data_IF_216871373049
#
_entry.id   IF_216871373049
#
_cell.length_a   1.000
_cell.length_b   1.000
_cell.length_c   1.000
_cell.angle_alpha   90.00
_cell.angle_beta   90.00
_cell.angle_gamma   90.00
#
_symmetry.space_group_name_H-M   'P 1'
#
loop_
_entity.id
_entity.type
_entity.pdbx_description
1 polymer ?
#
# COMPACT_ATOMS: atom_id res chain seq x y z
N UNK A 1 2.25 -12.69 18.21
CA UNK A 1 3.64 -12.82 18.02
C UNK A 1 4.79 -11.63 18.08
N UNK A 2 5.21 -11.51 18.89
CA UNK A 2 6.45 -10.49 18.87
C UNK A 2 7.07 -10.72 18.12
N UNK A 3 7.04 -9.50 16.37
CA UNK A 3 8.28 -9.48 15.68
C UNK A 3 9.37 -9.50 15.66
N UNK A 4 10.12 -10.38 15.13
CA UNK A 4 11.64 -10.60 15.26
C UNK A 4 12.28 -9.89 13.80
N UNK A 5 13.43 -9.63 13.78
CA UNK A 5 14.09 -8.99 12.88
C UNK A 5 14.47 -9.86 11.66
N UNK A 6 13.92 -11.33 11.74
CA UNK A 6 14.26 -12.83 10.84
C UNK A 6 12.80 -13.06 10.37
N UNK A 7 12.15 -12.06 10.77
CA UNK A 7 10.72 -12.61 10.36
C UNK A 7 10.23 -12.74 9.02
N UNK A 8 10.64 -13.75 8.33
CA UNK A 8 9.96 -14.06 6.48
C UNK A 8 8.69 -14.48 6.27
N UNK A 9 7.55 -13.51 5.49
CA UNK A 9 6.23 -13.71 5.92
C UNK A 9 5.73 -14.91 4.37
N UNK A 10 5.08 -15.67 4.47
CA UNK A 10 4.30 -16.54 3.70
C UNK A 10 3.40 -15.05 3.05
N UNK A 11 2.74 -15.32 1.59
CA UNK A 11 1.18 -14.32 1.54
C UNK A 11 0.01 -14.98 2.13
N UNK A 12 -0.08 -16.05 2.95
CA UNK A 12 -1.07 -16.27 3.62
C UNK A 12 -0.93 -15.94 5.34
N UNK A 13 0.34 -15.57 5.71
CA UNK A 13 0.94 -15.27 6.72
C UNK A 13 1.15 -13.98 7.29
N UNK A 14 0.82 -13.58 8.74
CA UNK A 14 1.63 -12.39 8.85
C UNK A 14 0.91 -11.02 8.01
N UNK A 15 1.93 -10.24 7.73
CA UNK A 15 1.76 -8.89 6.79
C UNK A 15 1.53 -9.18 5.54
N UNK A 16 1.69 -10.72 5.12
CA UNK A 16 1.09 -11.33 3.44
C UNK A 16 -0.38 -10.96 3.64
N UNK A 17 -0.83 -11.63 4.30
CA UNK A 17 -2.36 -11.70 4.40
C UNK A 17 -2.79 -10.00 4.44
N UNK A 18 -2.37 -9.13 4.72
CA UNK A 18 -2.78 -7.65 4.60
C UNK A 18 -3.40 -7.60 2.84
N UNK A 19 -1.80 -7.77 2.13
CA UNK A 19 -1.68 -7.83 1.20
C UNK A 19 -2.73 -8.29 -0.07
N UNK A 20 -3.32 -9.92 0.30
CA UNK A 20 -4.79 -10.48 0.08
C UNK A 20 -6.32 -9.79 0.37
N UNK A 21 -5.88 -9.11 1.57
CA UNK A 21 -7.13 -7.81 2.11
C UNK A 21 -7.22 -6.63 1.09
N UNK A 22 -6.10 -6.12 0.53
CA UNK A 22 -5.91 -5.26 -0.31
C UNK A 22 -6.02 -5.72 -1.84
N UNK A 23 -5.75 -6.82 -2.15
CA UNK A 23 -6.16 -7.48 -3.56
C UNK A 23 -8.05 -7.75 -3.80
N UNK A 24 -8.26 -8.12 -2.64
CA UNK A 24 -9.82 -8.37 -2.29
C UNK A 24 -10.50 -6.92 -3.09
N UNK A 25 -10.42 -5.90 -1.68
CA UNK A 25 -10.42 -4.60 -2.56
C UNK A 25 -10.61 -4.55 -3.90
N UNK A 26 -9.42 -4.58 -4.61
CA UNK A 26 -9.28 -4.20 -5.55
C UNK A 26 -10.09 -4.59 -6.86
N UNK A 27 -10.60 -6.17 -6.19
CA UNK A 27 -11.53 -6.93 -7.50
C UNK A 27 -12.84 -6.69 -6.97
N UNK A 28 -12.96 -6.41 -6.07
CA UNK A 28 -14.40 -5.95 -5.61
C UNK A 28 -14.45 -4.63 -6.61
N UNK A 29 -13.42 -3.53 -6.31
CA UNK A 29 -13.74 -2.36 -7.28
C UNK A 29 -13.72 -2.37 -8.58
N UNK A 30 -13.17 -3.44 -9.40
CA UNK A 30 -13.07 -3.73 -10.51
C UNK A 30 -14.39 -4.25 -11.44
N UNK A 31 -14.74 -4.98 -10.21
CA UNK A 31 -16.85 -5.68 -10.60
C UNK A 31 -17.74 -4.77 -10.80
N UNK A 32 -17.50 -3.86 -9.93
CA UNK A 32 -18.43 -2.45 -9.38
C UNK A 32 -19.27 -2.14 -10.44
N UNK A 33 -20.33 -1.13 -10.15
CA UNK A 33 -20.83 -0.63 -11.23
C UNK A 33 -20.61 0.70 -12.19
N UNK A 34 -19.70 1.13 -11.09
CA UNK A 34 -19.02 2.32 -11.81
C UNK A 34 -17.43 2.15 -10.63
N UNK A 35 -16.62 1.59 -11.83
CA UNK A 35 -15.13 1.18 -11.01
C UNK A 35 -14.26 2.52 -11.45
N UNK A 36 -13.66 2.85 -10.65
CA UNK A 36 -12.26 4.13 -10.51
C UNK A 36 -11.26 3.70 -11.45
N UNK A 37 -11.34 2.13 -11.52
CA UNK A 37 -10.04 1.52 -11.55
C UNK A 37 -10.37 0.06 -12.16
N UNK A 38 -9.20 -0.48 -12.91
CA UNK A 38 -9.88 -2.46 -13.49
C UNK A 38 -8.09 -2.86 -13.06
N UNK A 39 -8.32 -3.59 -12.25
CA UNK A 39 -6.88 -4.62 -12.04
C UNK A 39 -7.77 -6.11 -12.01
N UNK A 40 -7.81 -6.39 -13.62
CA UNK A 40 -7.86 -7.97 -13.70
C UNK A 40 -7.30 -8.91 -12.69
N UNK A 41 -5.86 -8.64 -12.24
CA UNK A 41 -4.84 -9.94 -11.67
C UNK A 41 -5.15 -9.88 -10.17
N UNK A 42 -5.98 -8.66 -9.34
CA UNK A 42 -6.30 -9.27 -8.03
C UNK A 42 -7.22 -10.45 -8.03
N UNK A 43 -7.64 -10.66 -9.12
CA UNK A 43 -8.67 -12.11 -8.58
C UNK A 43 -7.63 -13.17 -8.93
N UNK A 44 -6.61 -13.08 -9.39
CA UNK A 44 -5.65 -14.62 -10.07
C UNK A 44 -5.03 -14.82 -8.81
N UNK A 45 -4.56 -13.72 -8.32
CA UNK A 45 -4.04 -13.82 -6.66
C UNK A 45 -4.76 -14.36 -5.73
N UNK A 46 -6.13 -14.20 -5.54
CA UNK A 46 -6.94 -14.63 -4.57
C UNK A 46 -7.26 -15.88 -4.56
N UNK A 47 -7.15 -16.12 -6.01
CA UNK A 47 -7.68 -17.91 -6.63
C UNK A 47 -6.72 -18.39 -6.30
N UNK A 48 -5.72 -17.81 -6.63
CA UNK A 48 -4.19 -18.74 -6.20
C UNK A 48 -3.89 -18.92 -4.75
N UNK A 49 -4.00 -18.11 -4.08
CA UNK A 49 -4.15 -18.02 -2.62
C UNK A 49 -5.09 -19.27 -1.71
N UNK A 50 -6.46 -18.98 -2.17
CA UNK A 50 -7.24 -20.19 -2.11
C UNK A 50 -6.90 -21.80 -2.31
N UNK A 51 -6.65 -21.55 -3.49
CA UNK A 51 -6.00 -22.84 -3.91
C UNK A 51 -4.70 -23.54 -2.79
N UNK A 52 -3.68 -22.69 -2.51
CA UNK A 52 -2.65 -22.53 -1.49
C UNK A 52 -2.88 -23.01 0.05
N UNK A 53 -4.69 -22.68 0.49
CA UNK A 53 -5.25 -22.61 1.39
C UNK A 53 -5.74 -21.75 2.64
N UNK A 54 -5.33 -20.92 1.70
CA UNK A 54 -5.96 -18.92 2.37
C UNK A 54 -7.62 -19.50 1.90
N UNK A 55 -8.29 -18.54 3.28
CA UNK A 55 -9.33 -18.88 3.46
C UNK A 55 -10.52 -17.22 3.36
N UNK A 56 -10.96 -17.02 1.92
CA UNK A 56 -11.76 -16.01 1.69
C UNK A 56 -12.53 -15.68 3.53
N UNK A 57 -12.33 -14.54 4.09
CA UNK A 57 -13.50 -13.99 4.78
C UNK A 57 -15.08 -14.23 5.02
N UNK A 58 -15.20 -14.64 6.10
CA UNK A 58 -16.54 -14.66 5.92
C UNK A 58 -17.39 -13.74 5.27
N UNK A 59 -18.51 -13.54 4.86
CA UNK A 59 -19.46 -12.83 4.52
C UNK A 59 -19.69 -11.06 5.13
N UNK A 60 -20.21 -11.54 6.46
CA UNK A 60 -19.99 -10.08 7.33
C UNK A 60 -18.48 -9.35 7.16
N UNK A 61 -17.81 -9.81 6.67
CA UNK A 61 -15.97 -9.92 6.49
C UNK A 61 -15.81 -8.56 4.86
N UNK A 62 -16.63 -9.46 4.56
CA UNK A 62 -16.81 -8.86 3.17
C UNK A 62 -17.23 -7.69 3.07
N UNK A 63 -18.45 -7.57 3.89
CA UNK A 63 -19.32 -6.35 3.77
C UNK A 63 -19.03 -5.46 4.86
N UNK A 64 -17.95 -5.72 5.18
CA UNK A 64 -16.77 -4.30 6.14
C UNK A 64 -15.62 -4.33 5.05
N UNK A 65 -15.02 -5.14 4.40
CA UNK A 65 -14.48 -4.70 3.40
C UNK A 65 -15.05 -3.46 2.16
N UNK A 66 -16.14 -3.92 1.74
CA UNK A 66 -17.07 -3.11 1.27
C UNK A 66 -17.30 -1.20 1.91
N UNK A 67 -17.63 -1.41 3.23
CA UNK A 67 -17.56 -0.13 3.82
C UNK A 67 -16.06 0.77 4.08
N UNK A 68 -15.12 -0.35 3.90
CA UNK A 68 -13.28 0.39 3.84
C UNK A 68 -13.47 0.53 2.15
N UNK A 69 -13.86 -0.16 1.46
CA UNK A 69 -13.91 -0.10 -0.43
C UNK A 69 -13.84 0.90 -0.88
N UNK A 70 -14.57 1.83 -0.43
CA UNK A 70 -14.28 3.14 -0.84
C UNK A 70 -13.00 3.88 -0.38
N UNK A 71 -12.47 3.69 0.45
CA UNK A 71 -11.45 4.42 1.05
C UNK A 71 -10.30 3.62 -0.06
N UNK A 72 -10.03 1.94 -0.12
CA UNK A 72 -8.98 1.35 -0.69
C UNK A 72 -9.15 1.87 -2.13
N UNK A 73 -10.34 1.98 -2.71
CA UNK A 73 -10.54 2.36 -4.01
C UNK A 73 -9.48 3.63 -4.41
N UNK A 74 -10.08 4.68 -3.75
CA UNK A 74 -9.40 6.06 -3.77
C UNK A 74 -8.07 6.19 -3.42
N UNK A 75 -7.91 5.40 -2.72
CA UNK A 75 -6.37 5.50 -2.44
C UNK A 75 -5.72 4.35 -3.52
N UNK A 76 -6.10 3.79 -3.90
CA UNK A 76 -5.18 2.66 -5.50
C UNK A 76 -5.74 4.00 -6.52
N UNK A 77 -6.90 4.40 -6.92
CA UNK A 77 -6.98 5.20 -8.07
C UNK A 77 -5.89 6.79 -7.74
N UNK A 78 -5.73 7.39 -6.70
CA UNK A 78 -4.95 7.98 -6.00
C UNK A 78 -3.20 7.98 -6.54
N UNK A 79 -3.04 6.57 -6.20
CA UNK A 79 -1.70 6.27 -6.85
C UNK A 79 -1.38 5.74 -8.15
N UNK A 80 -2.18 5.48 -8.80
CA UNK A 80 -2.80 5.39 -10.23
C UNK A 80 -2.38 6.68 -11.04
N UNK A 81 -3.16 7.58 -10.35
CA UNK A 81 -2.76 8.83 -10.85
C UNK A 81 -1.49 9.94 -10.63
N UNK A 82 -1.02 9.05 -9.70
CA UNK A 82 0.55 9.43 -9.49
C UNK A 82 1.73 9.56 -10.20
N UNK A 83 1.52 8.19 -10.19
CA UNK A 83 2.34 7.40 -11.58
C UNK A 83 2.24 8.03 -13.11
N UNK A 84 1.12 8.27 -13.30
CA UNK A 84 0.73 8.30 -14.60
C UNK A 84 1.18 10.01 -14.89
N UNK A 85 1.03 11.02 -13.78
CA UNK A 85 1.36 12.20 -13.65
C UNK A 85 2.53 12.09 -13.72
N UNK A 86 3.23 11.14 -12.90
CA UNK A 86 4.91 11.34 -12.70
C UNK A 86 5.17 11.16 -14.46
N UNK A 87 4.41 9.53 -14.83
CA UNK A 87 5.24 9.70 -16.42
C UNK A 87 5.40 10.71 -17.49
N UNK A 88 3.84 11.59 -17.39
CA UNK A 88 3.86 12.47 -17.95
C UNK A 88 4.50 14.06 -18.14
N UNK A 89 5.32 13.78 -16.67
CA UNK A 89 6.57 14.93 -16.25
C UNK A 89 7.83 14.61 -16.88
N UNK A 90 7.49 13.05 -17.69
CA UNK A 90 9.16 12.87 -17.69
C UNK A 90 9.92 11.83 -16.92
N UNK A 91 9.21 11.38 -15.86
CA UNK A 91 9.84 10.39 -14.97
C UNK A 91 9.94 8.85 -15.65
N UNK A 92 10.95 8.28 -15.50
CA UNK A 92 10.66 7.08 -16.31
C UNK A 92 11.03 5.70 -15.51
N UNK A 93 12.07 6.44 -14.31
CA UNK A 93 12.18 5.28 -13.37
C UNK A 93 10.93 5.37 -12.25
N UNK A 94 10.60 4.41 -11.71
CA UNK A 94 9.36 4.17 -10.83
C UNK A 94 10.20 2.73 -9.41
N UNK A 95 9.62 3.22 -8.22
CA UNK A 95 9.90 2.46 -7.26
C UNK A 95 8.70 1.88 -6.52
N UNK A 96 8.31 1.16 -6.19
CA UNK A 96 7.32 1.03 -5.11
C UNK A 96 7.67 -0.04 -3.77
N UNK A 97 7.48 0.45 -2.74
CA UNK A 97 8.01 0.05 -1.27
C UNK A 97 6.95 -1.21 -0.79
N UNK A 98 7.33 -1.74 -0.04
CA UNK A 98 6.62 -2.94 0.14
C UNK A 98 5.24 -3.36 -1.04
N UNK A 99 5.73 -3.80 -2.53
CA UNK A 99 4.86 -4.04 -3.44
C UNK A 99 3.71 -5.07 -3.18
N UNK A 100 4.13 -5.67 -2.63
CA UNK A 100 2.49 -6.82 -1.88
C UNK A 100 2.30 -7.40 -3.48
N UNK A 101 0.94 -7.48 -3.64
CA UNK A 101 0.07 -7.75 -5.07
C UNK A 101 -0.49 -6.74 -5.62
N UNK A 102 0.95 -5.37 -5.47
CA UNK A 102 0.48 -4.56 -6.74
C UNK A 102 1.37 -5.15 -8.68
N UNK A 103 -0.11 -4.55 -9.07
CA UNK A 103 0.14 -4.88 -10.42
C UNK A 103 0.10 -3.68 -11.71
N UNK A 104 0.39 -2.63 -11.22
CA UNK A 104 0.51 -1.64 -11.90
C UNK A 104 2.06 -1.47 -12.75
N UNK A 105 2.66 -2.44 -12.69
CA UNK A 105 3.77 -2.46 -13.80
C UNK A 105 3.36 -3.76 -14.81
N UNK A 106 1.46 -3.82 -14.92
CA UNK A 106 1.14 -4.93 -15.84
C UNK A 106 -0.10 -4.21 -16.56
N UNK A 107 -0.92 -3.47 -15.22
CA UNK A 107 -1.85 -2.51 -15.86
C UNK A 107 -2.46 -0.78 -15.94
N UNK A 108 -1.19 -0.41 -15.86
CA UNK A 108 -1.05 1.00 -16.24
C UNK A 108 -0.38 1.24 -17.37
N UNK A 109 -0.54 2.21 -18.17
CA UNK A 109 -0.21 2.56 -19.45
C UNK A 109 1.28 3.87 -18.89
N UNK A 110 1.88 3.12 -18.83
CA UNK A 110 3.67 3.29 -18.94
C UNK A 110 4.02 3.85 -20.25
N UNK A 111 4.70 4.88 -19.99
CA UNK A 111 5.62 5.23 -21.08
C UNK A 111 6.38 4.60 -21.75
N UNK A 112 6.86 4.18 -22.96
CA UNK A 112 8.22 3.69 -23.31
C UNK A 112 9.38 3.94 -22.78
N UNK A 113 9.98 2.92 -21.73
CA UNK A 113 11.22 2.83 -21.39
C UNK A 113 11.23 2.67 -19.98
N UNK A 114 9.87 2.87 -19.29
CA UNK A 114 9.59 2.72 -18.27
C UNK A 114 10.29 1.76 -17.68
N UNK A 115 10.91 1.71 -16.44
CA UNK A 115 10.99 0.59 -15.61
C UNK A 115 10.66 0.61 -13.87
N UNK A 116 9.93 -0.20 -13.70
CA UNK A 116 9.28 -0.06 -12.26
C UNK A 116 9.83 -1.61 -11.29
N UNK A 117 10.87 -0.58 -10.25
CA UNK A 117 11.12 -1.80 -9.19
C UNK A 117 10.36 -2.40 -8.44
N UNK A 118 9.98 -3.21 -8.17
CA UNK A 118 9.54 -3.62 -6.71
C UNK A 118 9.94 -4.16 -5.86
N UNK A 119 10.01 -3.80 -4.76
CA UNK A 119 10.85 -4.03 -3.25
C UNK A 119 9.77 -5.07 -2.70
N UNK A 120 9.94 -5.91 -1.92
CA UNK A 120 9.12 -6.60 -0.91
C UNK A 120 9.56 -8.16 -0.63
N UNK A 121 9.49 -8.83 0.41
CA UNK A 121 9.81 -9.82 0.87
C UNK A 121 10.12 -11.18 -0.49
N UNK A 122 11.07 -11.60 -0.51
CA UNK A 122 11.22 -12.58 -1.43
C UNK A 122 10.26 -13.53 -1.74
N UNK A 123 9.62 -14.34 -0.51
CA UNK A 123 8.33 -15.03 -0.63
C UNK A 123 7.03 -14.46 -1.30
N UNK A 124 6.79 -13.21 -1.07
CA UNK A 124 5.66 -12.43 -1.64
C UNK A 124 5.69 -12.19 -3.02
N UNK A 125 7.20 -11.74 -3.49
CA UNK A 125 7.21 -11.61 -5.00
C UNK A 125 7.54 -12.79 -5.52
N UNK A 126 7.97 -13.39 -5.27
CA UNK A 126 8.00 -14.98 -5.65
C UNK A 126 6.62 -15.44 -6.03
N UNK A 127 5.65 -15.48 -5.17
CA UNK A 127 4.32 -15.80 -5.29
C UNK A 127 3.66 -15.09 -6.15
N UNK A 128 3.86 -13.62 -6.50
CA UNK A 128 3.25 -12.67 -7.14
C UNK A 128 3.83 -13.14 -9.19
N UNK A 129 5.48 -13.22 -9.28
CA UNK A 129 5.76 -13.82 -10.35
C UNK A 129 5.66 -15.66 -10.70
N UNK A 130 5.30 -16.23 -9.55
CA UNK A 130 4.91 -17.52 -10.17
C UNK A 130 2.84 -17.24 -10.55
N UNK A 131 2.59 -16.57 -10.45
CA UNK A 131 1.05 -16.50 -10.60
C UNK A 131 0.57 -15.91 -12.34
N UNK A 132 1.78 -14.54 -12.05
CA UNK A 132 1.53 -14.10 -14.04
C UNK A 132 1.91 -14.54 -14.82
N UNK A 133 3.39 -15.67 -14.41
CA UNK A 133 3.92 -16.21 -15.55
C UNK A 133 3.41 -17.42 -15.79
N UNK A 134 2.01 -18.14 -14.68
CA UNK A 134 1.63 -19.03 -15.39
C UNK A 134 0.08 -18.88 -15.86
N UNK A 135 0.04 -17.47 -15.91
CA UNK A 135 -1.03 -16.92 -16.48
C UNK A 135 -0.31 -16.04 -18.23
N UNK A 136 0.87 -16.38 -18.45
CA UNK A 136 1.34 -15.92 -20.05
C UNK A 136 1.46 -14.37 -19.50
N UNK A 137 1.04 -13.87 -18.78
CA UNK A 137 0.96 -12.17 -18.78
C UNK A 137 2.24 -11.59 -18.31
N UNK A 138 2.27 -10.40 -19.50
CA UNK A 138 3.87 -9.76 -19.83
C UNK A 138 3.50 -8.58 -18.81
N UNK A 139 4.61 -8.04 -18.48
CA UNK A 139 4.58 -6.44 -17.82
C UNK A 139 4.18 -5.35 -18.80
N UNK A 140 3.68 -4.35 -18.84
CA UNK A 140 3.40 -3.20 -19.55
C UNK A 140 4.48 -2.12 -19.44
N UNK A 141 5.44 -2.27 -18.52
CA UNK A 141 6.95 -1.58 -18.48
C UNK A 141 7.98 -3.19 -18.07
N UNK A 142 9.14 -2.18 -18.47
CA UNK A 142 10.27 -3.09 -17.79
C UNK A 142 10.10 -3.08 -16.16
N UNK A 143 9.50 -4.51 -16.13
CA UNK A 143 10.01 -5.07 -14.59
C UNK A 143 10.37 -5.31 -13.81
N UNK A 144 11.30 -5.04 -12.65
CA UNK A 144 12.46 -5.32 -11.40
C UNK A 144 12.16 -6.05 -10.55
N UNK A 145 12.52 -7.12 -10.31
CA UNK A 145 11.77 -7.63 -8.71
C UNK A 145 12.89 -7.24 -7.91
N UNK A 146 12.79 -6.56 -6.56
CA UNK A 146 14.35 -6.66 -5.96
C UNK A 146 13.70 -7.39 -4.54
N UNK A 147 14.13 -8.94 -3.93
CA UNK A 147 13.18 -9.24 -3.42
C UNK A 147 14.38 -9.06 -1.88
N UNK A 148 14.03 -8.40 -0.90
CA UNK A 148 14.71 -7.74 0.05
C UNK A 148 13.73 -7.33 0.62
N UNK A 149 14.18 -7.36 2.23
CA UNK A 149 13.17 -6.98 3.44
C UNK A 149 13.93 -4.70 3.68
N UNK A 150 12.46 -4.19 3.55
CA UNK A 150 12.73 -2.75 4.02
C UNK A 150 13.53 -2.90 5.53
N UNK A 151 14.09 -3.61 6.09
CA UNK A 151 14.64 -3.45 7.61
C UNK A 151 16.34 -3.49 7.09
N UNK A 152 16.35 -4.43 5.80
CA UNK A 152 17.60 -4.68 5.33
C UNK A 152 18.63 -3.53 4.53
N UNK A 153 19.69 -3.69 4.05
CA UNK A 153 20.42 -2.89 3.11
C UNK A 153 19.71 -2.74 1.49
N UNK A 154 17.83 -2.59 1.36
CA UNK A 154 17.75 -2.26 0.55
C UNK A 154 18.08 -1.38 -0.93
N UNK A 155 18.65 -0.20 -0.15
CA UNK A 155 19.68 0.81 -1.36
C UNK A 155 20.58 0.14 -1.82
N UNK A 156 20.99 -0.66 -1.71
CA UNK A 156 21.86 -1.71 -2.23
C UNK A 156 21.75 -2.31 -3.65
N UNK A 157 20.44 -3.06 -2.58
CA UNK A 157 20.41 -4.10 -3.78
C UNK A 157 19.20 -3.42 -5.00
N UNK A 158 18.81 -2.43 -4.69
CA UNK A 158 17.98 -1.72 -5.79
C UNK A 158 18.66 -1.55 -6.83
N UNK A 159 20.06 -0.45 -6.46
CA UNK A 159 21.14 -0.12 -6.96
C UNK A 159 22.01 -1.20 -8.03
N UNK A 160 22.13 -2.37 -7.38
CA UNK A 160 22.68 -3.77 -8.19
C UNK A 160 21.24 -4.36 -8.89
N UNK A 161 19.99 -3.98 -9.26
CA UNK A 161 19.50 -4.26 -9.65
C UNK A 161 18.90 -3.36 -11.08
N UNK A 162 19.89 -2.59 -11.09
CA UNK A 162 20.41 -1.53 -12.46
C UNK A 162 19.42 -0.31 -12.13
N UNK A 163 18.75 0.00 -10.66
CA UNK A 163 18.32 0.87 -10.48
C UNK A 163 19.75 2.70 -10.27
N UNK A 164 19.22 3.85 -11.31
CA UNK A 164 20.18 4.83 -11.68
C UNK A 164 19.59 5.93 -10.35
N UNK A 165 20.43 6.27 -9.33
CA UNK A 165 19.98 7.55 -8.65
C UNK A 165 20.52 8.76 -9.25
N UNK A 166 21.12 8.92 -10.54
CA UNK A 166 20.99 10.47 -10.96
C UNK A 166 19.83 10.57 -11.78
N UNK A 167 18.70 9.52 -11.72
CA UNK A 167 17.83 9.68 -12.91
C UNK A 167 16.67 10.20 -11.86
N UNK A 168 15.82 10.98 -11.77
CA UNK A 168 14.29 11.47 -11.58
C UNK A 168 13.37 9.73 -11.20
N UNK A 169 13.07 9.89 -10.22
CA UNK A 169 12.42 8.21 -9.50
C UNK A 169 10.89 8.81 -8.67
N UNK A 170 9.90 8.12 -9.81
CA UNK A 170 8.62 8.25 -8.64
C UNK A 170 8.63 7.13 -7.71
N UNK A 171 8.52 7.48 -6.41
CA UNK A 171 8.60 6.93 -5.23
C UNK A 171 7.05 6.68 -4.64
N UNK A 172 6.95 5.44 -4.66
CA UNK A 172 5.75 5.10 -4.22
C UNK A 172 5.57 4.09 -2.33
N UNK A 173 5.36 4.76 -0.86
CA UNK A 173 4.58 4.09 -0.23
C UNK A 173 3.62 3.94 0.18
N UNK A 174 2.64 3.41 -0.24
CA UNK A 174 1.33 2.56 0.03
C UNK A 174 0.87 1.41 1.06
N UNK A 175 0.35 2.07 2.16
CA UNK A 175 0.10 0.98 3.22
C UNK A 175 1.07 0.47 4.02
N UNK A 176 2.47 0.97 3.97
CA UNK A 176 3.74 0.88 4.17
C UNK A 176 3.69 1.29 5.78
N UNK A 177 3.64 2.46 6.40
CA UNK A 177 4.50 3.00 7.33
C UNK A 177 4.11 2.58 8.75
N UNK A 178 2.66 2.35 9.13
CA UNK A 178 2.54 1.56 10.50
C UNK A 178 2.89 0.10 10.31
N UNK A 179 3.36 -0.68 10.00
CA UNK A 179 4.50 -1.64 9.78
C UNK A 179 5.89 -1.01 10.24
N UNK A 180 6.05 -0.02 10.28
CA UNK A 180 7.72 0.31 10.22
C UNK A 180 7.73 0.92 11.89
N UNK A 181 8.86 0.92 12.28
CA UNK A 181 9.03 1.49 13.91
C UNK A 181 9.04 3.29 13.53
N UNK A 182 8.95 4.03 14.14
CA UNK A 182 9.11 5.34 14.24
C UNK A 182 10.55 5.48 13.09
N UNK A 183 11.65 5.38 14.06
CA UNK A 183 13.33 5.38 13.69
C UNK A 183 13.07 4.36 12.11
N UNK A 184 12.44 3.38 12.03
CA UNK A 184 12.35 2.35 10.86
C UNK A 184 11.88 3.36 9.61
N UNK A 185 10.34 4.81 9.69
CA UNK A 185 10.11 5.49 9.03
C UNK A 185 11.00 6.57 8.91
N UNK A 186 11.99 7.07 9.61
CA UNK A 186 12.85 7.87 9.59
C UNK A 186 14.20 7.65 8.73
N UNK A 187 14.28 6.46 8.97
CA UNK A 187 15.43 5.88 8.11
C UNK A 187 14.72 5.78 6.73
N UNK A 188 13.66 5.26 6.40
CA UNK A 188 13.30 4.87 5.09
C UNK A 188 12.98 6.22 4.51
N UNK A 189 12.75 7.44 4.58
CA UNK A 189 12.35 8.74 4.13
C UNK A 189 14.13 9.05 3.48
N UNK A 190 14.86 9.02 4.50
CA UNK A 190 16.43 9.02 4.50
C UNK A 190 17.05 8.46 3.51
N UNK A 191 16.96 7.55 3.54
CA UNK A 191 17.08 6.56 2.06
C UNK A 191 16.77 6.71 0.86
N UNK A 192 15.46 6.90 1.07
CA UNK A 192 14.47 7.59 -0.17
C UNK A 192 15.10 9.21 -0.53
N UNK A 193 15.80 10.04 0.09
CA UNK A 193 16.36 11.22 -0.17
C UNK A 193 17.46 10.73 -0.53
N UNK A 194 18.67 10.54 -0.16
CA UNK A 194 20.02 9.83 -0.64
C UNK A 194 19.74 9.18 -2.40
N UNK A 195 18.82 8.54 -2.36
CA UNK A 195 18.22 8.14 -3.30
C UNK A 195 17.70 9.28 -4.64
N UNK A 196 16.95 9.91 -4.39
CA UNK A 196 16.25 10.92 -5.11
C UNK A 196 17.39 12.06 -5.93
N UNK A 197 17.54 11.77 -7.08
CA UNK A 197 17.89 12.92 -7.97
C UNK A 197 17.06 14.27 -7.78
N UNK A 198 17.38 15.17 -8.05
CA UNK A 198 15.95 16.51 -8.46
C UNK A 198 15.14 15.92 -9.65
N UNK A 199 14.01 16.62 -9.02
CA UNK A 199 12.69 16.51 -9.74
C UNK A 199 12.38 15.13 -9.50
N UNK A 200 12.72 13.97 -9.09
CA UNK A 200 11.88 13.00 -8.29
C UNK A 200 10.97 13.54 -7.58
N UNK A 201 9.74 12.18 -7.54
CA UNK A 201 8.35 12.69 -6.75
C UNK A 201 8.06 11.30 -6.11
N UNK A 202 7.49 11.65 -4.95
CA UNK A 202 7.12 10.85 -3.90
C UNK A 202 5.32 10.79 -3.44
N UNK A 203 4.87 9.43 -3.42
CA UNK A 203 3.23 9.44 -3.05
C UNK A 203 3.78 8.57 -1.75
N UNK A 204 3.06 9.19 -0.93
CA UNK A 204 3.29 8.48 0.16
C UNK A 204 1.57 8.38 0.72
N UNK A 205 1.01 7.44 1.30
CA UNK A 205 -0.26 7.26 2.55
C UNK A 205 0.12 7.38 3.79
N UNK A 206 0.26 8.65 4.37
CA UNK A 206 0.20 8.90 5.78
C UNK A 206 -0.57 8.79 6.60
N UNK A 207 -0.40 8.49 8.41
CA UNK A 207 -1.27 7.97 8.96
C UNK A 207 -1.10 9.29 9.79
N UNK A 208 -1.94 9.84 9.90
CA UNK A 208 -1.78 11.46 11.17
C UNK A 208 -1.70 10.41 12.90
N UNK A 209 -1.47 11.68 13.89
CA UNK A 209 -1.66 11.57 14.98
C UNK A 209 -3.07 10.78 15.49
N UNK A 210 -3.97 10.97 15.04
CA UNK A 210 -5.45 10.95 15.45
C UNK A 210 -5.52 9.24 14.90
N UNK A 211 -4.64 8.62 13.74
CA UNK A 211 -5.02 7.03 13.39
C UNK A 211 -4.64 6.15 14.75
N UNK A 212 -3.24 7.09 15.38
CA UNK A 212 -2.66 6.08 16.25
C UNK A 212 -3.35 6.01 17.58
N UNK A 213 -4.38 6.91 17.67
CA UNK A 213 -5.29 7.38 18.70
C UNK A 213 -5.89 5.95 19.99
N UNK A 214 -5.28 6.09 21.19
CA UNK A 214 -5.71 4.69 21.58
C UNK A 214 -7.39 4.29 21.73
N UNK A 215 -7.78 5.66 21.71
CA UNK A 215 -9.72 5.88 21.23
C UNK A 215 -10.21 5.38 20.50
N UNK A 216 -9.71 5.93 19.20
CA UNK A 216 -10.07 5.48 18.56
C UNK A 216 -10.00 3.91 17.89
N UNK A 217 -8.62 3.39 18.01
CA UNK A 217 -8.38 2.29 17.95
C UNK A 217 -8.97 0.97 18.79
N UNK A 218 -8.92 1.36 19.97
CA UNK A 218 -10.31 0.78 20.80
C UNK A 218 -11.69 0.54 20.40
N UNK A 219 -11.93 2.01 19.69
CA UNK A 219 -13.52 2.42 19.25
C UNK A 219 -13.50 1.42 17.97
N UNK A 220 -12.86 0.97 17.01
CA UNK A 220 -12.18 0.56 15.99
C UNK A 220 -12.67 -1.19 16.07
N UNK A 221 -11.88 -1.56 17.50
CA UNK A 221 -11.78 -2.90 17.94
C UNK A 221 -13.49 -3.60 18.48
N UNK A 222 -14.09 -2.66 19.07
CA UNK A 222 -15.25 -2.96 19.19
C UNK A 222 -16.51 -3.11 18.27
N UNK A 223 -16.28 -2.02 17.46
CA UNK A 223 -16.88 -2.03 16.36
C UNK A 223 -16.62 -3.46 15.33
N UNK A 224 -15.22 -4.21 15.33
CA UNK A 224 -15.63 -5.43 14.89
C UNK A 224 -15.76 -6.48 15.88
N UNK A 225 -15.97 -6.25 17.31
CA UNK A 225 -16.33 -7.48 18.18
C UNK A 225 -18.11 -7.37 17.51
N UNK A 226 -18.33 -6.65 17.91
CA UNK A 226 -20.02 -6.00 17.43
C UNK A 226 -20.44 -6.92 16.04
N UNK A 227 -19.87 -6.24 15.04
CA UNK A 227 -19.86 -6.78 13.70
C UNK A 227 -19.80 -8.58 13.85
N UNK A 228 -19.07 -9.34 14.78
CA UNK A 228 -18.39 -10.81 14.59
C UNK A 228 -20.24 -11.35 15.19
N UNK A 229 -20.44 -11.03 16.53
CA UNK A 229 -21.35 -10.91 17.48
C UNK A 229 -22.43 -11.21 16.78
N UNK A 230 -23.17 -9.89 15.76
CA UNK A 230 -24.30 -10.14 14.79
C UNK A 230 -24.19 -10.78 14.21
N UNK A 231 -22.79 -11.51 13.36
CA UNK A 231 -22.66 -12.72 12.03
C UNK A 231 -23.04 -14.12 13.17
N UNK A 232 -23.00 -14.42 14.54
CA UNK A 232 -22.61 -15.28 14.80
C UNK A 232 -21.58 -15.78 15.04
N UNK A 233 -20.51 -15.23 15.53
CA UNK A 233 -19.42 -15.89 15.42
C UNK A 233 -18.83 -15.46 16.90
N UNK A 234 -17.71 -16.39 17.09
CA UNK A 234 -17.19 -15.90 19.01
C UNK A 234 -16.44 -14.96 18.57
N UNK A 235 -16.88 -13.34 19.47
CA UNK A 235 -16.57 -11.79 19.65
C UNK A 235 -14.76 -11.95 19.68
N UNK A 236 -14.36 -13.07 20.35
CA UNK A 236 -13.27 -12.85 20.96
C UNK A 236 -12.37 -14.06 20.60
N UNK A 237 -12.69 -14.56 19.41
CA UNK A 237 -11.69 -15.50 18.51
C UNK A 237 -10.63 -14.57 17.83
N UNK A 238 -9.42 -15.26 18.48
CA UNK A 238 -8.67 -14.42 18.00
C UNK A 238 -7.68 -14.40 16.53
N UNK A 239 -8.78 -13.72 15.54
CA UNK A 239 -8.46 -13.24 14.38
C UNK A 239 -7.09 -12.77 14.14
N UNK A 240 -6.20 -12.79 13.48
CA UNK A 240 -5.28 -11.48 13.90
C UNK A 240 -5.59 -10.63 13.33
N UNK A 241 -5.97 -9.39 14.32
CA UNK A 241 -6.40 -8.44 13.73
C UNK A 241 -4.77 -7.31 12.84
N UNK A 242 -5.20 -6.90 12.09
CA UNK A 242 -4.17 -6.40 11.24
C UNK A 242 -3.45 -5.06 12.23
N UNK A 243 -4.51 -4.62 13.15
CA UNK A 243 -3.46 -3.53 14.05
C UNK A 243 -2.80 -4.49 14.91
N UNK A 244 -2.45 -5.35 15.38
CA UNK A 244 -1.64 -6.17 15.94
C UNK A 244 -0.27 -6.31 15.29
N UNK A 245 -0.40 -6.04 14.13
CA UNK A 245 0.86 -5.69 13.48
C UNK A 245 1.53 -4.36 13.37
N UNK A 246 1.26 -3.30 13.85
CA UNK A 246 1.53 -1.71 13.20
C UNK A 246 2.20 -1.49 14.93
N UNK A 247 2.84 -0.62 14.61
CA UNK A 247 3.50 0.03 15.89
C UNK A 247 3.35 1.63 16.32
N UNK A 248 2.20 1.51 17.10
CA UNK A 248 1.52 2.45 17.84
C UNK A 248 2.66 3.33 18.65
N UNK A 249 3.20 4.36 18.39
CA UNK A 249 4.28 5.36 18.53
C UNK A 249 4.03 6.59 18.34
N UNK A 250 4.47 7.31 18.75
CA UNK A 250 4.77 8.89 18.73
C UNK A 250 6.30 8.82 16.95
N UNK A 251 5.71 9.92 15.97
CA UNK A 251 6.75 9.37 15.21
C UNK A 251 6.39 10.68 14.10
N UNK A 252 7.37 11.09 13.90
CA UNK A 252 8.26 12.33 12.74
C UNK A 252 6.79 12.66 11.97
N UNK A 253 6.06 13.80 11.76
CA UNK A 253 5.20 14.12 10.55
C UNK A 253 6.02 14.05 9.01
N UNK A 254 5.06 13.11 8.29
CA UNK A 254 6.15 13.35 7.15
C UNK A 254 5.92 14.11 6.13
N UNK A 255 4.76 15.27 6.07
CA UNK A 255 4.57 16.44 5.60
C UNK A 255 5.78 17.48 6.03
N UNK A 256 5.91 18.01 7.03
CA UNK A 256 7.20 18.57 7.58
C UNK A 256 8.33 18.00 7.33
N UNK A 257 8.27 16.43 7.58
CA UNK A 257 10.15 16.10 7.41
C UNK A 257 10.38 16.26 5.65
N UNK A 258 9.48 15.71 4.99
CA UNK A 258 9.87 16.29 3.59
C UNK A 258 10.08 17.31 3.13
N UNK A 259 9.10 18.54 3.70
CA UNK A 259 9.26 19.86 3.63
C UNK A 259 10.77 19.94 3.86
N UNK A 260 11.12 20.11 5.53
CA UNK A 260 12.93 20.48 5.68
C UNK A 260 14.07 19.61 4.65
N UNK A 261 13.52 18.54 4.47
CA UNK A 261 14.64 18.25 3.09
C UNK A 261 14.22 18.92 1.59
N UNK A 262 13.58 20.00 1.33
CA UNK A 262 13.81 20.01 -0.01
C UNK A 262 12.91 19.58 -0.99
N UNK A 263 11.63 19.08 -0.53
CA UNK A 263 10.85 18.72 -1.14
C UNK A 263 9.39 19.90 -0.97
N UNK A 264 9.38 19.60 -2.42
CA UNK A 264 7.33 20.50 -2.35
C UNK A 264 6.21 19.85 -2.19
N UNK A 265 5.60 19.95 -0.99
CA UNK A 265 4.86 18.97 -0.49
C UNK A 265 2.94 19.70 -1.02
N UNK A 266 2.51 18.67 -1.23
CA UNK A 266 0.66 18.39 -1.46
C UNK A 266 0.47 17.76 -0.81
N UNK A 267 -0.71 17.86 0.13
CA UNK A 267 -1.54 16.57 1.31
C UNK A 267 -3.04 17.16 0.53
N UNK A 268 -3.72 15.93 0.99
CA UNK A 268 -5.35 15.85 0.87
C UNK A 268 -5.80 14.56 2.01
N UNK A 269 -6.82 15.10 2.78
CA UNK A 269 -7.10 14.43 3.57
C UNK A 269 -8.02 13.00 3.08
N UNK A 270 -7.94 11.76 3.41
CA UNK A 270 -8.56 10.83 2.91
C UNK A 270 -10.39 11.15 2.98
N UNK A 271 -10.93 11.73 3.21
CA UNK A 271 -12.25 12.14 3.32
C UNK A 271 -12.28 12.43 2.22
N UNK A 272 -11.31 13.91 1.63
CA UNK A 272 -11.98 14.98 0.75
C UNK A 272 -11.15 14.05 -0.11
N UNK A 273 -10.62 13.36 -0.61
CA UNK A 273 -10.08 12.12 -1.69
C UNK A 273 -11.05 11.52 -1.80
N UNK A 274 -12.01 10.56 -1.16
CA UNK A 274 -12.97 10.14 -0.91
C UNK A 274 -14.25 10.84 -1.69
N UNK A 275 -14.31 11.60 -1.12
CA UNK A 275 -15.69 12.44 -1.89
C UNK A 275 -15.48 12.63 -2.89
N UNK A 276 -14.19 13.89 -3.64
CA UNK A 276 -13.52 13.58 -4.87
C UNK A 276 -13.58 12.69 -6.07
N UNK A 277 -13.73 11.58 -5.21
CA UNK A 277 -14.02 10.00 -5.96
C UNK A 277 -15.48 9.62 -5.74
N UNK A 278 -15.88 10.27 -5.43
CA UNK A 278 -17.50 9.60 -5.48
C UNK A 278 -17.86 8.39 -4.47
N UNK A 279 -16.92 8.06 -3.59
CA UNK A 279 -16.65 7.38 -2.76
C UNK A 279 -17.33 7.59 -1.12
N UNK A 280 -17.40 8.78 -1.02
CA UNK A 280 -17.93 9.33 0.38
C UNK A 280 -19.30 9.86 0.40
N UNK A 281 -19.99 10.52 1.39
CA UNK A 281 -21.06 10.82 1.36
C UNK A 281 -20.99 11.49 2.79
N UNK A 282 -21.31 13.26 2.78
CA UNK A 282 -21.82 13.75 4.01
C UNK A 282 -22.66 13.50 4.87
N UNK A 283 -22.34 13.11 6.11
CA UNK A 283 -23.34 12.37 7.25
C UNK A 283 -22.76 10.95 7.43
N UNK A 284 -21.98 10.15 7.08
CA UNK A 284 -21.96 8.83 7.33
C UNK A 284 -20.84 9.32 8.65
N UNK A 285 -20.79 8.14 9.15
CA UNK A 285 -20.44 8.27 10.92
C UNK A 285 -18.84 8.59 10.82
N UNK A 286 -18.64 9.70 11.20
CA UNK A 286 -17.21 10.30 11.20
C UNK A 286 -16.46 9.62 12.18
N UNK A 287 -16.51 8.94 13.10
CA UNK A 287 -16.35 7.73 13.91
C UNK A 287 -15.16 6.26 13.18
N UNK A 288 -16.11 6.85 12.08
CA UNK A 288 -15.37 5.50 11.14
C UNK A 288 -14.74 6.00 10.23
N UNK A 289 -14.25 7.69 9.70
CA UNK A 289 -13.50 7.33 8.87
C UNK A 289 -12.06 7.53 8.89
N UNK A 290 -11.64 7.34 8.05
CA UNK A 290 -10.40 7.02 7.87
C UNK A 290 -9.09 8.04 8.16
N UNK A 291 -8.01 8.21 9.50
CA UNK A 291 -7.51 9.45 10.00
C UNK A 291 -6.41 9.44 9.14
N UNK A 292 -6.30 9.20 7.69
CA UNK A 292 -4.68 9.03 6.73
C UNK A 292 -4.73 10.66 5.78
N UNK A 293 -3.84 10.43 5.42
CA UNK A 293 -3.86 11.55 4.47
C UNK A 293 -2.81 11.25 2.98
N UNK A 294 -2.86 11.72 1.91
CA UNK A 294 -1.86 11.33 0.72
C UNK A 294 -1.28 12.80 0.53
N UNK A 295 -0.01 12.11 0.59
CA UNK A 295 1.03 13.01 0.37
C UNK A 295 1.61 12.88 -1.43
N UNK A 296 1.48 13.77 -1.80
CA UNK A 296 2.73 13.83 -3.00
C UNK A 296 3.66 15.19 -2.44
N UNK A 297 5.31 14.94 -3.09
CA UNK A 297 6.00 15.57 -3.19
C UNK A 297 7.06 15.67 -3.63
N UNK A 298 7.83 16.99 -4.41
CA UNK A 298 8.67 16.90 -5.50
C UNK A 298 9.90 17.33 -4.96
N UNK A 299 10.97 16.84 -5.22
CA UNK A 299 12.44 17.04 -5.10
C UNK A 299 12.83 18.28 -5.53
N UNK A 300 13.12 19.44 -5.25
CA UNK A 300 13.23 20.49 -5.97
C UNK A 300 14.87 21.00 -5.39
N UNK A 301 15.92 20.47 -5.12
CA UNK A 301 17.40 20.78 -5.03
C UNK A 301 18.03 19.56 -5.31
#
# INVERSE_FOLDING_TARGET
MTRTDDDSWDITEGVGQTALGVAMARAEETTSERPLYSDPYARLFLDAATERGWRRPPPHMVERIRSIGGYAASRTKWFDEFFIAAGANGIEQVVILAAGLDARAWRLPWVDGSAVYEIDQPKVLTFKAEILHAHDLAPAARYVAVPIDLRQDWPKALVEAGFDPAEPTAWAAEGLLPYLPADGQDLLFERINELSARGSRIGVESFSAGFFDRDYLASRREQMRRLRKEAGEDPDEKVHDTQDLWYVEDRTDVADWLTEHNWEVSAVESIDLMTRYGRWTPGQDDATAPRTEFIEARLTC
#
